data_IF_543858142812
#
_entry.id   IF_543858142812
#
_cell.length_a   1.000
_cell.length_b   1.000
_cell.length_c   1.000
_cell.angle_alpha   90.00
_cell.angle_beta   90.00
_cell.angle_gamma   90.00
#
_symmetry.space_group_name_H-M   'P 1'
#
loop_
_entity.id
_entity.type
_entity.pdbx_description
1 polymer ?
#
# COMPACT_ATOMS: atom_id res chain seq x y z
N UNK A 1 34.68 -10.59 -42.87
CA UNK A 1 33.54 -11.99 -41.56
C UNK A 1 32.69 -11.45 -41.17
N UNK A 2 31.82 -12.14 -41.28
CA UNK A 2 29.99 -11.53 -41.27
C UNK A 2 29.93 -12.47 -40.15
N UNK A 3 29.50 -11.72 -38.47
CA UNK A 3 28.71 -13.15 -37.43
C UNK A 3 27.48 -11.79 -36.97
N UNK A 4 26.21 -11.73 -37.59
CA UNK A 4 25.24 -10.97 -36.87
C UNK A 4 24.96 -12.33 -35.69
N UNK A 5 24.58 -11.24 -34.67
CA UNK A 5 24.35 -11.58 -33.27
C UNK A 5 23.08 -10.63 -33.28
N UNK A 6 22.01 -11.96 -33.60
CA UNK A 6 20.36 -10.99 -33.37
C UNK A 6 19.60 -10.85 -31.79
N UNK A 7 19.12 -10.05 -31.58
CA UNK A 7 18.59 -9.87 -30.67
C UNK A 7 17.13 -9.61 -30.45
N UNK A 8 16.23 -10.71 -30.21
CA UNK A 8 15.12 -10.73 -29.83
C UNK A 8 14.28 -9.98 -29.30
N UNK A 9 13.91 -8.65 -29.98
CA UNK A 9 12.58 -7.09 -29.19
C UNK A 9 11.49 -8.15 -28.58
N UNK A 10 11.59 -7.59 -27.48
CA UNK A 10 10.72 -7.36 -26.47
C UNK A 10 8.94 -7.20 -27.25
N UNK A 11 8.46 -8.20 -27.19
CA UNK A 11 7.08 -7.59 -27.15
C UNK A 11 6.02 -8.23 -26.40
N UNK A 12 5.80 -7.07 -25.66
CA UNK A 12 4.38 -6.60 -24.90
C UNK A 12 2.95 -6.67 -25.25
N UNK A 13 2.86 -8.31 -25.07
CA UNK A 13 0.97 -7.87 -25.62
C UNK A 13 -0.20 -7.84 -24.03
N UNK A 14 -0.72 -6.84 -24.97
CA UNK A 14 -1.54 -6.07 -23.99
C UNK A 14 -2.27 -7.53 -23.77
N UNK A 15 -2.62 -7.57 -22.40
CA UNK A 15 -4.16 -8.03 -22.34
C UNK A 15 -5.27 -6.94 -22.55
N UNK A 16 -5.75 -7.16 -23.66
CA UNK A 16 -7.25 -6.90 -24.26
C UNK A 16 -8.27 -7.72 -23.89
N UNK A 17 -8.68 -8.22 -22.58
CA UNK A 17 -10.09 -8.26 -22.27
C UNK A 17 -11.00 -7.93 -23.35
N UNK A 18 -11.86 -8.93 -24.08
CA UNK A 18 -12.73 -8.42 -24.55
C UNK A 18 -14.36 -9.89 -24.33
N UNK A 19 -15.54 -9.23 -23.56
CA UNK A 19 -16.35 -10.03 -23.41
C UNK A 19 -17.59 -10.52 -24.79
N UNK A 20 -18.19 -11.65 -24.40
CA UNK A 20 -19.27 -11.55 -24.76
C UNK A 20 -19.55 -13.44 -25.74
N UNK A 21 -19.64 -14.36 -24.42
CA UNK A 21 -20.73 -15.15 -25.05
C UNK A 21 -22.04 -14.47 -25.15
N UNK A 22 -22.48 -14.79 -26.40
CA UNK A 22 -23.48 -15.08 -27.81
C UNK A 22 -23.76 -16.85 -27.30
N UNK A 23 -25.18 -16.85 -26.29
CA UNK A 23 -25.50 -18.00 -26.85
C UNK A 23 -26.24 -17.83 -28.01
N UNK A 24 -25.76 -19.08 -28.65
CA UNK A 24 -26.27 -19.42 -30.05
C UNK A 24 -27.25 -20.49 -29.94
N UNK A 25 -28.32 -20.44 -30.31
CA UNK A 25 -29.77 -21.40 -30.22
C UNK A 25 -29.22 -21.84 -31.78
N UNK A 26 -29.47 -23.15 -31.63
CA UNK A 26 -29.46 -23.97 -32.89
C UNK A 26 -30.61 -24.13 -33.45
N UNK A 27 -31.02 -23.41 -34.43
CA UNK A 27 -31.81 -23.96 -35.21
C UNK A 27 -31.19 -25.20 -36.30
N UNK A 28 -31.89 -26.49 -36.37
CA UNK A 28 -31.90 -27.87 -37.03
C UNK A 28 -32.57 -27.16 -38.78
N UNK A 29 -31.63 -27.83 -39.41
CA UNK A 29 -32.16 -28.34 -40.81
C UNK A 29 -30.43 -28.26 -41.60
N UNK A 30 -30.44 -29.06 -42.37
CA UNK A 30 -29.60 -29.44 -43.42
C UNK A 30 -28.69 -30.36 -43.64
N UNK A 31 -28.48 -31.46 -43.75
CA UNK A 31 -27.93 -32.20 -44.19
C UNK A 31 -27.16 -32.31 -45.43
N UNK A 32 -25.42 -32.61 -45.24
CA UNK A 32 -24.92 -33.17 -46.82
C UNK A 32 -23.59 -33.51 -46.07
N UNK A 33 -23.55 -34.53 -47.56
CA UNK A 33 -22.61 -35.34 -47.47
C UNK A 33 -20.93 -34.96 -47.76
N UNK A 34 -20.17 -34.79 -46.34
CA UNK A 34 -18.64 -35.30 -46.58
C UNK A 34 -18.39 -35.36 -45.05
N UNK A 35 -18.43 -36.40 -44.55
CA UNK A 35 -17.75 -36.22 -43.23
C UNK A 35 -16.34 -36.94 -42.96
N UNK A 36 -15.89 -35.90 -43.03
CA UNK A 36 -13.92 -35.96 -42.55
C UNK A 36 -13.94 -35.48 -41.15
N UNK A 37 -14.03 -36.40 -40.52
CA UNK A 37 -14.07 -36.56 -38.79
C UNK A 37 -13.27 -35.22 -38.80
N UNK A 38 -13.94 -34.32 -38.47
CA UNK A 38 -13.07 -32.93 -37.77
C UNK A 38 -12.85 -33.21 -36.38
N UNK A 39 -11.73 -33.74 -36.21
CA UNK A 39 -10.85 -33.84 -34.66
C UNK A 39 -11.11 -32.83 -33.83
N UNK A 40 -11.23 -32.93 -33.06
CA UNK A 40 -12.10 -31.64 -31.98
C UNK A 40 -10.67 -31.74 -31.05
N UNK A 41 -9.82 -30.77 -31.04
CA UNK A 41 -8.98 -30.67 -29.96
C UNK A 41 -9.46 -29.85 -29.01
N UNK A 42 -9.91 -30.92 -27.61
CA UNK A 42 -9.93 -30.20 -26.62
C UNK A 42 -9.03 -29.99 -25.51
N UNK A 43 -8.63 -28.91 -25.17
CA UNK A 43 -7.37 -29.17 -23.98
C UNK A 43 -8.26 -29.52 -22.35
N UNK A 44 -7.27 -30.45 -22.04
CA UNK A 44 -7.71 -31.53 -20.90
C UNK A 44 -7.43 -30.58 -19.45
N UNK A 45 -8.18 -30.10 -19.02
CA UNK A 45 -7.71 -29.96 -17.43
C UNK A 45 -6.56 -30.45 -16.74
N UNK A 46 -5.84 -29.97 -17.17
CA UNK A 46 -4.10 -30.95 -15.66
C UNK A 46 -4.38 -30.31 -14.73
N UNK A 47 -4.76 -30.84 -13.55
CA UNK A 47 -4.44 -30.26 -12.08
C UNK A 47 -3.22 -31.13 -11.49
N UNK A 48 -2.16 -30.23 -11.54
CA UNK A 48 -0.95 -30.51 -10.59
C UNK A 48 -1.42 -30.05 -9.27
N UNK A 49 -0.26 -31.69 -8.35
CA UNK A 49 -0.20 -31.96 -6.46
C UNK A 49 1.24 -31.23 -6.47
N UNK A 50 1.81 -30.38 -6.37
CA UNK A 50 3.16 -29.86 -5.48
C UNK A 50 3.17 -29.67 -4.66
N UNK A 51 4.34 -30.06 -3.86
CA UNK A 51 4.46 -29.60 -1.94
C UNK A 51 4.60 -28.21 -1.78
N UNK A 52 4.18 -26.97 -2.84
CA UNK A 52 3.71 -26.01 -2.13
C UNK A 52 2.45 -25.65 -1.70
N UNK A 53 2.10 -24.43 -1.07
CA UNK A 53 1.04 -23.83 -0.31
C UNK A 53 -0.27 -24.18 -1.39
N UNK A 54 -1.18 -24.31 -1.03
CA UNK A 54 -2.46 -24.13 -1.78
C UNK A 54 -3.16 -22.35 -2.03
N UNK A 55 -3.25 -22.45 -3.65
CA UNK A 55 -4.04 -20.99 -3.72
C UNK A 55 -4.63 -20.27 -2.36
N UNK A 56 -5.38 -20.96 -1.48
CA UNK A 56 -6.39 -20.35 -0.88
C UNK A 56 -4.96 -20.04 0.57
N UNK A 57 -4.42 -20.68 0.65
CA UNK A 57 -3.33 -20.64 1.67
C UNK A 57 -2.39 -19.49 1.62
N UNK A 58 -1.84 -19.52 0.02
CA UNK A 58 -1.07 -18.56 -0.16
C UNK A 58 -1.79 -17.46 -0.49
N UNK A 59 -3.13 -16.76 -0.64
CA UNK A 59 -3.87 -15.42 -0.23
C UNK A 59 -3.75 -15.47 1.07
N UNK A 60 -4.24 -16.29 2.59
CA UNK A 60 -4.37 -15.81 3.42
C UNK A 60 -3.10 -15.73 3.93
N UNK A 61 -2.15 -16.24 3.63
CA UNK A 61 -0.52 -15.61 3.94
C UNK A 61 -0.38 -13.78 3.27
N UNK A 62 -0.58 -13.82 2.13
CA UNK A 62 -0.80 -12.41 1.59
C UNK A 62 -1.22 -11.72 2.35
N UNK A 63 -2.34 -11.75 2.95
CA UNK A 63 -3.57 -11.35 3.40
C UNK A 63 -2.50 -10.64 5.06
N UNK A 64 -2.56 -11.70 5.43
CA UNK A 64 -1.34 -11.20 6.97
C UNK A 64 -0.53 -10.69 6.87
N UNK A 65 0.10 -10.99 5.65
CA UNK A 65 1.49 -9.58 5.82
C UNK A 65 1.50 -8.68 5.16
N UNK A 66 0.25 -8.08 4.48
CA UNK A 66 -0.26 -7.00 4.12
C UNK A 66 -0.81 -6.14 5.70
N UNK A 67 -1.95 -7.14 6.32
CA UNK A 67 -1.74 -6.65 7.36
C UNK A 67 -0.73 -6.46 8.86
N UNK A 68 0.30 -7.03 8.51
CA UNK A 68 1.34 -6.69 9.35
C UNK A 68 1.99 -5.34 8.94
N UNK A 69 2.41 -5.51 7.39
CA UNK A 69 2.92 -4.13 7.01
C UNK A 69 1.75 -2.90 6.98
N UNK A 70 1.00 -2.89 6.81
CA UNK A 70 0.09 -1.63 7.47
C UNK A 70 0.08 -1.10 9.27
N UNK A 71 0.09 -2.05 9.84
CA UNK A 71 0.64 -2.05 11.11
C UNK A 71 1.60 -1.47 11.55
N UNK A 72 3.15 -1.97 10.69
CA UNK A 72 4.23 -1.55 11.06
C UNK A 72 4.12 0.07 10.33
N UNK A 73 3.40 0.50 9.18
CA UNK A 73 3.31 1.49 8.22
C UNK A 73 2.54 2.76 9.22
N UNK A 74 1.73 2.22 9.76
CA UNK A 74 0.64 3.31 10.56
C UNK A 74 1.83 3.77 11.92
N UNK A 75 2.19 2.24 12.48
CA UNK A 75 2.84 2.56 13.81
C UNK A 75 4.54 3.68 13.55
N UNK A 76 5.14 3.64 12.34
CA UNK A 76 6.15 4.39 12.11
C UNK A 76 5.34 5.95 11.59
N UNK A 77 4.63 5.86 10.84
CA UNK A 77 4.03 7.51 10.94
C UNK A 77 3.28 8.21 12.41
N UNK A 78 3.12 7.32 13.46
CA UNK A 78 2.56 7.80 14.65
C UNK A 78 4.08 8.31 15.47
N UNK A 79 5.30 7.73 15.07
CA UNK A 79 6.22 7.95 15.83
C UNK A 79 7.60 8.95 15.01
N UNK A 80 6.77 9.14 13.47
CA UNK A 80 7.35 10.43 12.71
C UNK A 80 6.68 11.42 13.19
N UNK A 81 5.41 11.10 13.88
CA UNK A 81 4.95 12.64 13.93
C UNK A 81 4.81 13.03 15.42
N UNK A 82 4.84 11.80 16.49
CA UNK A 82 5.88 12.15 17.60
C UNK A 82 7.06 12.93 17.57
N UNK A 83 8.06 12.44 16.84
CA UNK A 83 9.84 12.93 16.58
C UNK A 83 9.49 14.29 16.08
N UNK A 84 8.73 14.76 15.31
CA UNK A 84 8.14 16.16 14.30
C UNK A 84 7.96 17.09 15.82
N UNK A 85 7.14 16.66 16.42
CA UNK A 85 6.79 17.49 17.90
C UNK A 85 7.84 17.67 18.80
N UNK A 86 8.49 16.91 18.96
CA UNK A 86 9.30 17.09 19.70
C UNK A 86 10.23 17.70 19.34
N UNK A 87 10.70 17.13 18.27
CA UNK A 87 12.11 18.39 17.30
C UNK A 87 11.38 19.76 17.29
N UNK A 88 10.00 19.56 17.06
CA UNK A 88 9.43 21.77 16.81
C UNK A 88 9.54 21.69 18.06
N UNK A 89 9.48 21.39 19.44
CA UNK A 89 9.67 22.01 20.67
C UNK A 89 10.82 22.56 20.89
N UNK A 90 11.76 21.32 20.93
CA UNK A 90 13.05 21.49 21.14
C UNK A 90 13.65 22.76 20.10
N UNK A 91 13.85 22.75 19.06
CA UNK A 91 13.55 23.91 17.86
C UNK A 91 13.33 25.56 17.79
N UNK A 92 12.04 25.30 18.79
CA UNK A 92 11.19 26.54 18.89
C UNK A 92 11.71 26.93 20.67
N UNK A 93 12.30 26.33 21.05
CA UNK A 93 12.37 26.74 22.57
C UNK A 93 13.54 27.49 22.74
N UNK A 94 14.72 26.74 21.79
CA UNK A 94 16.44 27.05 21.41
C UNK A 94 15.99 28.26 20.88
N UNK A 95 15.03 28.23 20.05
CA UNK A 95 15.13 29.74 19.24
C UNK A 95 14.35 30.99 20.01
N UNK A 96 13.77 30.85 20.90
CA UNK A 96 13.13 31.53 21.93
C UNK A 96 13.88 32.58 22.53
N UNK A 97 15.18 31.47 23.21
CA UNK A 97 15.77 31.57 24.37
C UNK A 97 16.91 32.47 23.64
N UNK A 98 17.47 32.23 22.19
CA UNK A 98 18.22 33.09 21.45
C UNK A 98 17.62 34.49 21.72
N UNK A 99 16.59 34.47 20.86
CA UNK A 99 15.99 36.07 20.30
C UNK A 99 15.38 36.97 21.77
N UNK A 100 15.91 35.98 22.89
CA UNK A 100 15.62 36.76 24.38
C UNK A 100 13.99 37.31 24.83
N UNK A 101 12.86 36.65 23.64
CA UNK A 101 11.37 36.90 23.92
C UNK A 101 11.09 35.70 24.23
N UNK A 102 11.27 35.77 25.59
CA UNK A 102 10.86 35.00 26.41
C UNK A 102 8.91 34.86 27.11
N UNK A 103 8.13 34.40 26.12
CA UNK A 103 6.92 34.31 26.44
C UNK A 103 6.28 32.59 27.27
N UNK A 104 6.41 33.35 28.23
CA UNK A 104 6.98 32.18 29.58
C UNK A 104 5.59 31.05 29.57
N UNK A 105 4.05 31.66 28.92
CA UNK A 105 3.09 31.03 28.88
C UNK A 105 3.32 30.11 27.64
N UNK A 106 4.29 30.31 26.52
CA UNK A 106 4.46 28.86 25.48
C UNK A 106 5.15 28.14 26.11
N UNK A 107 6.29 28.89 26.92
CA UNK A 107 7.23 27.69 27.53
C UNK A 107 6.39 26.52 28.23
N UNK A 108 5.23 26.82 28.72
CA UNK A 108 4.55 26.54 29.83
C UNK A 108 4.12 25.33 29.43
N UNK A 109 3.18 25.77 28.40
CA UNK A 109 2.68 24.95 27.08
C UNK A 109 3.49 23.85 26.55
N UNK A 110 4.47 24.10 26.05
CA UNK A 110 5.60 23.28 25.68
C UNK A 110 5.96 22.36 26.59
N UNK A 111 6.42 22.29 28.12
CA UNK A 111 6.73 21.31 29.20
C UNK A 111 5.27 20.71 29.47
N UNK A 112 3.86 20.93 29.28
CA UNK A 112 2.83 20.35 29.40
C UNK A 112 2.82 19.45 28.40
N UNK A 113 3.12 19.73 27.07
CA UNK A 113 3.38 18.65 26.07
C UNK A 113 4.19 17.33 26.23
N UNK A 114 5.97 18.17 26.49
CA UNK A 114 6.74 17.21 26.94
C UNK A 114 5.85 15.80 27.82
N UNK A 115 5.39 16.59 28.86
CA UNK A 115 4.82 15.81 30.11
C UNK A 115 4.35 14.93 29.93
N UNK A 116 3.50 15.41 28.35
CA UNK A 116 1.80 14.56 28.33
C UNK A 116 2.45 13.35 27.16
N UNK A 117 3.59 13.81 26.25
CA UNK A 117 4.03 12.79 25.39
C UNK A 117 5.00 11.88 26.47
N UNK A 118 5.52 11.42 27.60
CA UNK A 118 6.05 10.77 28.22
C UNK A 118 5.06 10.12 29.05
N UNK A 119 3.94 10.68 29.10
CA UNK A 119 2.82 9.69 29.66
C UNK A 119 1.90 8.70 29.08
N UNK A 120 1.56 7.87 29.58
CA UNK A 120 0.84 6.47 29.14
C UNK A 120 -0.13 7.12 28.41
N UNK A 121 -0.88 8.24 28.62
CA UNK A 121 -2.17 9.14 27.39
C UNK A 121 -1.53 9.59 26.22
N UNK A 122 -0.22 9.71 26.14
CA UNK A 122 0.51 10.04 25.10
C UNK A 122 0.59 9.11 23.94
N UNK A 123 0.12 7.75 23.95
CA UNK A 123 -0.02 7.10 22.88
C UNK A 123 -1.57 7.23 22.62
N UNK A 124 -1.64 7.61 21.19
CA UNK A 124 -2.25 8.15 20.91
C UNK A 124 -2.05 8.01 19.07
N UNK A 125 -3.38 8.35 18.26
CA UNK A 125 -3.05 8.27 16.70
C UNK A 125 -2.22 9.50 16.30
N UNK A 126 -2.09 9.44 15.12
CA UNK A 126 -1.07 10.23 14.35
C UNK A 126 -1.57 11.61 14.63
N UNK A 127 -2.82 11.73 14.49
CA UNK A 127 -3.71 13.09 14.26
C UNK A 127 -3.52 13.93 15.03
N UNK A 128 -3.67 13.29 16.03
CA UNK A 128 -3.47 13.85 17.70
C UNK A 128 -2.16 14.94 17.55
N UNK A 129 -1.00 14.06 17.12
CA UNK A 129 0.10 14.84 17.41
C UNK A 129 0.00 15.74 16.40
N UNK A 130 -0.52 16.01 15.62
CA UNK A 130 -0.24 17.27 14.04
C UNK A 130 -1.31 18.44 14.44
N UNK A 131 -2.38 17.76 14.97
CA UNK A 131 -3.61 19.17 15.68
C UNK A 131 -2.77 19.44 16.31
N UNK A 132 -1.99 19.25 17.85
CA UNK A 132 -1.55 19.17 18.91
C UNK A 132 -0.11 20.51 18.53
N UNK A 133 0.47 19.88 17.51
CA UNK A 133 1.80 20.41 16.96
C UNK A 133 0.88 21.83 16.22
N UNK A 134 -0.14 22.09 15.57
CA UNK A 134 -1.23 23.02 15.15
C UNK A 134 -1.39 24.24 15.88
N UNK A 135 -2.19 23.31 16.99
CA UNK A 135 -2.52 24.60 18.58
C UNK A 135 -1.15 25.35 18.53
N UNK A 136 -0.19 24.88 19.38
CA UNK A 136 1.01 25.06 19.42
C UNK A 136 1.85 26.56 18.61
N UNK A 137 1.88 25.73 16.75
CA UNK A 137 2.06 27.04 15.96
C UNK A 137 1.09 27.58 16.59
N UNK A 138 -0.01 27.68 16.23
CA UNK A 138 -1.31 28.78 16.49
C UNK A 138 -1.37 29.84 18.11
N UNK A 139 -0.39 29.48 18.85
CA UNK A 139 -0.50 30.19 20.52
C UNK A 139 0.62 30.55 20.14
N UNK A 140 1.94 31.11 19.44
CA UNK A 140 3.13 31.33 18.57
C UNK A 140 2.95 32.50 17.92
N UNK A 141 2.16 32.41 16.97
CA UNK A 141 1.73 33.23 16.12
C UNK A 141 0.71 34.67 16.15
#
# INVERSE_FOLDING_TARGET
>A
METGAAAPKGTSNSLDLNPRLSTITITEELMDEDTKKKEKEIDLPIRSRISGTSRKELHEFIKQENEMISRDEKENERLDARNALEEYIFGMSRKLNADGNIRQDVLEDFQTTIDWLDSAEGYQETSVYVERLESLIANIY
#
